data_IF_795328292329
#
_entry.id   IF_795328292329
#
_cell.length_a   1.000
_cell.length_b   1.000
_cell.length_c   1.000
_cell.angle_alpha   90.00
_cell.angle_beta   90.00
_cell.angle_gamma   90.00
#
_symmetry.space_group_name_H-M   'P 1'
#
loop_
_entity.id
_entity.type
_entity.pdbx_description
1 polymer ?
#
# COMPACT_ATOMS: atom_id res chain seq x y z
N UNK A 1 -14.26 5.85 -17.87
CA UNK A 1 -14.42 6.53 -16.57
C UNK A 1 -14.38 8.12 -16.67
N UNK A 2 -14.81 8.86 -17.87
CA UNK A 2 -14.92 10.37 -17.71
C UNK A 2 -16.46 10.86 -17.11
N UNK A 3 -17.47 10.49 -16.06
CA UNK A 3 -17.86 10.64 -15.14
C UNK A 3 -17.54 10.10 -13.14
N UNK A 4 -16.02 10.46 -13.39
CA UNK A 4 -16.24 10.00 -12.12
C UNK A 4 -14.54 11.04 -11.60
N UNK A 5 -15.05 12.05 -10.49
CA UNK A 5 -14.03 12.67 -9.93
C UNK A 5 -13.74 11.93 -8.42
N UNK A 6 -11.93 11.66 -8.53
CA UNK A 6 -11.02 11.00 -7.94
C UNK A 6 -10.91 12.33 -6.42
N UNK A 7 -11.28 11.58 -5.36
CA UNK A 7 -10.77 12.30 -4.16
C UNK A 7 -9.56 11.58 -3.18
N UNK A 8 -8.62 12.02 -2.86
CA UNK A 8 -7.62 11.58 -2.57
C UNK A 8 -6.37 12.10 -2.26
N UNK A 9 -5.18 11.82 -1.30
CA UNK A 9 -3.76 12.97 -0.89
C UNK A 9 -3.30 13.30 -2.38
N UNK A 10 -2.34 14.01 -2.09
CA UNK A 10 -1.54 14.35 -3.59
C UNK A 10 -1.01 13.46 -4.25
N UNK A 11 -0.86 13.11 -5.46
CA UNK A 11 0.02 11.98 -6.05
C UNK A 11 1.60 12.25 -6.26
N UNK A 12 1.48 13.53 -7.10
CA UNK A 12 2.55 13.80 -7.90
C UNK A 12 3.96 13.16 -7.20
N UNK A 13 4.15 13.76 -5.61
CA UNK A 13 5.50 14.18 -4.93
C UNK A 13 4.83 13.39 -4.14
N UNK A 14 4.15 12.07 -3.60
CA UNK A 14 3.49 11.27 -2.78
C UNK A 14 5.00 10.60 -1.73
N UNK A 15 4.27 10.38 -0.76
CA UNK A 15 5.53 9.55 0.49
C UNK A 15 4.37 8.31 1.13
N UNK A 16 3.27 7.95 0.24
CA UNK A 16 2.75 6.66 0.96
C UNK A 16 2.06 5.74 -0.30
N UNK A 17 1.54 4.79 0.08
CA UNK A 17 0.97 3.93 -0.84
C UNK A 17 -0.49 4.75 -1.69
N UNK A 18 -1.42 5.33 -0.77
CA UNK A 18 -2.48 5.88 -1.41
C UNK A 18 -2.09 6.56 -2.62
N UNK A 19 -0.99 7.96 -2.41
CA UNK A 19 -0.81 8.23 -3.56
C UNK A 19 -0.31 7.44 -4.88
N UNK A 20 0.79 6.41 -4.63
CA UNK A 20 1.10 5.58 -5.80
C UNK A 20 -0.27 5.30 -6.48
N UNK A 21 -1.22 4.50 -5.72
CA UNK A 21 -2.15 4.35 -6.55
C UNK A 21 -2.98 5.11 -7.33
N UNK A 22 -2.80 6.31 -7.05
CA UNK A 22 -3.58 7.42 -7.54
C UNK A 22 -2.68 8.07 -8.67
N UNK A 23 -1.65 7.76 -8.41
CA UNK A 23 -0.50 8.66 -9.49
C UNK A 23 -0.65 7.04 -10.99
N UNK A 24 -1.01 6.36 -10.80
CA UNK A 24 -1.29 4.94 -11.46
C UNK A 24 -2.25 5.44 -12.20
N UNK A 25 -3.46 5.48 -11.35
CA UNK A 25 -4.73 6.02 -11.81
C UNK A 25 -4.46 7.16 -12.89
N UNK A 26 -3.49 8.31 -12.75
CA UNK A 26 -3.32 9.40 -13.00
C UNK A 26 -3.00 9.17 -15.07
N UNK A 27 -1.88 8.09 -14.80
CA UNK A 27 -1.49 7.65 -15.80
C UNK A 27 -2.28 7.28 -17.12
N UNK A 28 -3.39 6.07 -16.03
CA UNK A 28 -3.86 5.29 -16.70
C UNK A 28 -5.62 6.08 -17.17
N UNK A 29 -5.92 6.79 -16.86
CA UNK A 29 -7.44 7.69 -17.23
C UNK A 29 -7.27 8.72 -17.53
N UNK A 30 -7.73 8.76 -18.10
CA UNK A 30 -8.31 10.20 -19.47
C UNK A 30 -9.48 10.38 -19.86
N UNK A 31 -10.28 11.50 -19.46
CA UNK A 31 -9.41 12.74 -18.43
C UNK A 31 -9.40 11.75 -17.11
N UNK A 32 -8.34 12.56 -16.23
CA UNK A 32 -8.10 12.07 -14.95
C UNK A 32 -8.82 13.57 -13.75
N UNK A 33 -9.70 13.20 -13.70
CA UNK A 33 -10.44 14.40 -12.67
C UNK A 33 -10.11 14.42 -11.34
N UNK A 34 -9.43 15.29 -10.58
CA UNK A 34 -8.86 14.72 -9.47
C UNK A 34 -8.57 15.96 -8.18
N UNK A 35 -9.05 16.04 -6.80
CA UNK A 35 -8.74 16.83 -6.20
C UNK A 35 -7.81 16.43 -5.16
N UNK A 36 -6.61 17.29 -4.77
CA UNK A 36 -5.79 16.32 -3.55
C UNK A 36 -6.76 16.94 -2.23
N UNK A 37 -6.56 16.45 -1.29
CA UNK A 37 -7.37 16.54 0.16
C UNK A 37 -6.00 16.73 1.09
N UNK A 38 -4.78 16.52 0.70
CA UNK A 38 -3.46 16.69 1.77
C UNK A 38 -2.27 16.23 1.18
N UNK A 39 -1.49 17.11 1.16
CA UNK A 39 0.27 17.32 0.88
C UNK A 39 0.58 17.43 2.19
N UNK A 40 2.22 16.70 2.08
CA UNK A 40 3.23 16.88 2.95
C UNK A 40 3.62 18.18 2.69
N UNK A 41 3.47 18.54 4.28
CA UNK A 41 3.80 20.03 4.53
C UNK A 41 3.48 20.63 5.97
N UNK A 42 3.68 21.70 6.31
CA UNK A 42 2.94 22.33 7.59
C UNK A 42 1.39 22.17 7.72
N UNK A 43 0.87 22.28 8.97
CA UNK A 43 -0.75 21.74 9.48
C UNK A 43 -1.14 23.31 8.51
N UNK A 44 -1.09 24.22 8.65
CA UNK A 44 -1.42 25.14 8.51
C UNK A 44 -1.63 25.16 6.53
N UNK A 45 -0.51 24.61 6.41
CA UNK A 45 -0.73 24.82 4.60
C UNK A 45 -1.43 23.48 4.00
N UNK A 46 -1.50 22.13 4.96
CA UNK A 46 -2.45 21.21 4.91
C UNK A 46 -4.24 21.73 4.76
N UNK A 47 -4.20 22.55 6.25
CA UNK A 47 -5.50 22.96 6.17
C UNK A 47 -6.17 23.82 4.95
N UNK A 48 -5.60 24.69 4.68
CA UNK A 48 -5.42 25.51 3.22
C UNK A 48 -5.38 24.85 2.12
N UNK A 49 -4.84 23.30 1.68
CA UNK A 49 -5.67 22.54 0.94
C UNK A 49 -6.96 22.12 0.74
N UNK A 50 -6.62 21.72 2.05
CA UNK A 50 -8.32 21.01 2.47
C UNK A 50 -9.55 21.60 2.11
N UNK A 51 -9.21 23.41 2.32
CA UNK A 51 -9.89 24.42 2.27
C UNK A 51 -10.71 24.61 0.71
N UNK A 52 -9.44 24.40 0.30
CA UNK A 52 -9.14 24.79 -1.05
C UNK A 52 -10.05 23.25 -2.00
N UNK A 53 -10.19 22.07 -1.83
CA UNK A 53 -10.67 21.00 -2.43
C UNK A 53 -11.89 21.07 -1.52
N UNK A 54 -12.66 21.09 -0.70
CA UNK A 54 -13.87 21.70 -0.03
C UNK A 54 -14.96 22.66 -1.20
N UNK A 55 -13.76 24.12 -1.25
CA UNK A 55 -14.71 25.08 -2.68
C UNK A 55 -14.58 24.30 -3.85
N UNK A 56 -13.79 23.46 -4.20
CA UNK A 56 -13.41 22.97 -5.55
C UNK A 56 -14.14 22.02 -6.05
N UNK A 57 -14.38 21.08 -4.95
CA UNK A 57 -15.65 20.36 -4.68
C UNK A 57 -17.24 20.74 -5.03
N UNK A 58 -17.52 21.51 -4.36
CA UNK A 58 -19.04 22.45 -4.93
C UNK A 58 -19.00 23.31 -5.81
N UNK A 59 -17.53 23.42 -6.27
CA UNK A 59 -18.02 24.81 -7.29
C UNK A 59 -17.79 23.52 -8.82
N UNK A 60 -17.10 22.15 -9.12
CA UNK A 60 -17.53 21.27 -9.46
C UNK A 60 -18.57 20.63 -9.85
N UNK A 61 -19.40 20.20 -8.46
CA UNK A 61 -20.50 19.58 -8.36
C UNK A 61 -21.85 20.32 -8.73
N UNK A 62 -21.70 21.84 -8.74
CA UNK A 62 -22.34 22.83 -9.55
C UNK A 62 -22.26 23.09 -11.04
N UNK A 63 -21.20 23.31 -11.28
CA UNK A 63 -20.38 23.45 -12.81
C UNK A 63 -20.65 22.43 -14.12
N UNK A 64 -19.90 20.96 -13.00
CA UNK A 64 -19.79 19.95 -14.05
C UNK A 64 -20.99 18.78 -13.79
N UNK A 65 -22.07 18.98 -15.08
CA UNK A 65 -23.18 17.78 -14.84
C UNK A 65 -22.54 16.42 -15.15
N UNK A 66 -21.22 16.27 -16.12
CA UNK A 66 -20.73 15.51 -16.35
C UNK A 66 -19.78 14.01 -15.26
N UNK A 67 -19.73 15.21 -13.95
CA UNK A 67 -19.66 14.19 -12.63
C UNK A 67 -20.48 13.85 -12.02
N UNK A 68 -21.00 12.22 -12.19
CA UNK A 68 -21.95 11.63 -11.60
C UNK A 68 -21.42 10.90 -10.52
N UNK A 69 -20.04 10.59 -10.32
CA UNK A 69 -19.64 9.36 -9.03
C UNK A 69 -18.62 10.37 -8.27
N UNK A 70 -18.12 10.22 -7.23
CA UNK A 70 -16.91 10.13 -6.34
C UNK A 70 -16.54 9.49 -5.95
N UNK A 71 -14.94 9.21 -6.36
CA UNK A 71 -14.57 8.35 -5.96
C UNK A 71 -13.45 8.61 -4.80
N UNK A 72 -13.52 8.46 -3.83
CA UNK A 72 -13.04 8.92 -2.73
C UNK A 72 -11.77 7.36 -1.77
N UNK A 73 -10.45 8.27 -2.35
CA UNK A 73 -9.57 6.91 -1.67
C UNK A 73 -9.29 7.32 0.21
N UNK A 74 -9.92 6.89 0.65
CA UNK A 74 -9.41 6.69 2.36
C UNK A 74 -8.57 5.97 2.82
N UNK A 75 -8.02 6.65 4.26
CA UNK A 75 -7.18 5.42 4.88
C UNK A 75 -8.16 6.11 6.41
N UNK A 76 -7.50 5.45 7.46
CA UNK A 76 -7.97 5.50 8.87
C UNK A 76 -8.28 6.59 9.67
N UNK A 77 -8.40 7.08 10.34
CA UNK A 77 -8.35 8.01 11.57
C UNK A 77 -9.28 9.80 10.74
N UNK A 78 -7.72 10.60 10.83
CA UNK A 78 -8.21 11.97 10.32
C UNK A 78 -8.96 12.29 9.10
N UNK A 79 -7.77 11.24 8.37
CA UNK A 79 -8.16 11.27 6.77
C UNK A 79 -9.47 10.41 6.41
N UNK A 80 -10.27 9.86 7.26
CA UNK A 80 -11.43 9.15 7.16
C UNK A 80 -12.45 10.17 7.37
N UNK A 81 -12.21 11.08 8.42
CA UNK A 81 -13.31 12.26 8.84
C UNK A 81 -13.28 13.16 7.98
N UNK A 82 -12.33 13.68 7.87
CA UNK A 82 -12.22 14.97 6.15
C UNK A 82 -12.63 14.55 5.32
N UNK A 83 -12.31 13.61 5.18
CA UNK A 83 -13.11 12.84 3.09
C UNK A 83 -14.66 12.29 3.99
N UNK A 84 -15.07 11.92 4.77
CA UNK A 84 -16.64 11.69 4.97
C UNK A 84 -16.96 13.06 5.07
N UNK A 85 -16.76 14.48 5.12
CA UNK A 85 -17.57 15.43 4.61
C UNK A 85 -17.32 15.60 3.43
N UNK A 86 -16.71 15.34 2.26
CA UNK A 86 -16.57 15.53 0.88
C UNK A 86 -17.65 14.88 0.81
N UNK A 87 -17.90 13.94 1.07
CA UNK A 87 -18.60 12.38 0.74
C UNK A 87 -19.84 13.24 0.82
N UNK A 88 -20.41 13.61 1.80
CA UNK A 88 -21.79 14.27 2.20
C UNK A 88 -22.06 15.34 1.37
N UNK A 89 -21.21 16.32 1.16
CA UNK A 89 -20.61 17.51 0.06
C UNK A 89 -21.59 16.64 -1.09
N UNK A 90 -20.68 16.43 -1.77
CA UNK A 90 -21.07 15.20 -3.06
C UNK A 90 -22.47 14.76 -2.83
N UNK A 91 -22.92 13.83 -1.71
CA UNK A 91 -24.60 13.21 -1.84
C UNK A 91 -25.48 14.73 -2.28
N UNK A 92 -25.22 15.45 -1.23
CA UNK A 92 -26.33 16.90 -1.33
C UNK A 92 -26.21 17.49 -2.35
N UNK A 93 -25.47 16.93 -3.25
CA UNK A 93 -25.45 17.26 -5.28
C UNK A 93 -25.93 16.11 -6.37
N UNK A 94 -26.25 15.08 -5.15
CA UNK A 94 -26.90 13.85 -5.89
C UNK A 94 -25.82 13.45 -6.32
N UNK A 95 -24.60 13.29 -5.95
CA UNK A 95 -23.77 12.56 -7.00
C UNK A 95 -23.33 10.83 -6.49
N UNK A 96 -23.35 9.96 -6.74
CA UNK A 96 -22.99 9.02 -6.17
C UNK A 96 -21.62 9.11 -5.39
N UNK A 97 -21.41 8.39 -4.48
CA UNK A 97 -19.93 8.13 -3.42
C UNK A 97 -19.48 6.78 -3.48
N UNK A 98 -18.44 6.82 -3.77
CA UNK A 98 -17.85 5.56 -3.42
C UNK A 98 -16.79 5.90 -2.73
N UNK A 99 -16.39 4.83 -1.30
CA UNK A 99 -15.50 4.73 -0.30
C UNK A 99 -14.89 3.93 -0.85
N UNK A 100 -13.88 4.28 -1.40
CA UNK A 100 -12.34 3.29 -1.38
C UNK A 100 -11.03 3.29 -0.34
N UNK A 101 -11.21 1.85 0.95
CA UNK A 101 -10.55 1.92 2.19
C UNK A 101 -9.27 1.56 1.86
N UNK A 102 -8.29 2.13 2.06
CA UNK A 102 -6.50 1.67 1.79
C UNK A 102 -6.25 0.76 2.81
N UNK A 103 -6.93 1.29 4.49
CA UNK A 103 -5.82 1.31 5.20
C UNK A 103 -6.08 0.48 6.32
N UNK A 104 -4.89 -0.66 6.47
CA UNK A 104 -5.17 -1.97 7.41
C UNK A 104 -5.56 -1.49 8.73
N UNK A 105 -5.69 -0.38 9.24
CA UNK A 105 -5.64 -0.56 10.63
C UNK A 105 -7.30 0.38 10.80
N UNK A 106 -8.06 0.11 10.03
CA UNK A 106 -9.76 0.46 10.07
C UNK A 106 -10.07 0.15 11.36
N UNK A 107 -10.13 -1.37 11.28
CA UNK A 107 -11.10 -1.89 12.90
C UNK A 107 -10.57 -0.97 13.96
N UNK A 108 -8.99 -0.81 14.36
CA UNK A 108 -8.58 -0.42 15.46
C UNK A 108 -9.33 0.89 15.33
N UNK A 109 -8.98 1.84 14.57
CA UNK A 109 -9.77 3.51 14.58
C UNK A 109 -11.39 2.93 14.65
N UNK A 110 -12.03 2.22 14.12
CA UNK A 110 -13.47 1.97 14.35
C UNK A 110 -13.43 1.66 15.89
N UNK A 111 -12.97 1.21 16.32
CA UNK A 111 -13.48 0.12 17.74
C UNK A 111 -13.06 1.36 18.75
N UNK A 112 -11.72 2.04 18.75
CA UNK A 112 -11.27 3.23 19.22
C UNK A 112 -12.19 4.35 18.93
N UNK A 113 -12.92 4.37 18.02
CA UNK A 113 -14.04 6.13 18.00
C UNK A 113 -15.10 6.02 18.76
N UNK A 114 -15.15 5.46 20.24
CA UNK A 114 -16.53 5.59 20.74
C UNK A 114 -17.50 6.90 20.16
N UNK A 115 -17.28 7.77 20.44
CA UNK A 115 -18.61 8.98 19.96
C UNK A 115 -18.77 9.32 18.47
N UNK A 116 -17.51 8.72 17.69
CA UNK A 116 -17.63 8.69 16.35
C UNK A 116 -18.07 8.13 15.31
N UNK A 117 -18.57 6.38 16.35
CA UNK A 117 -19.20 4.98 15.64
C UNK A 117 -20.39 5.61 14.60
N UNK A 118 -21.67 6.31 15.37
CA UNK A 118 -22.23 6.56 14.79
C UNK A 118 -22.40 7.20 12.98
N UNK A 119 -21.06 8.08 13.10
CA UNK A 119 -20.94 8.90 11.94
C UNK A 119 -20.28 7.97 11.26
N UNK A 120 -19.33 7.69 11.56
CA UNK A 120 -18.15 6.81 10.97
C UNK A 120 -19.76 5.70 10.11
N UNK A 121 -19.80 5.07 10.63
CA UNK A 121 -20.98 3.68 10.29
C UNK A 121 -22.12 4.14 9.34
N UNK A 122 -22.69 5.38 9.80
CA UNK A 122 -23.46 6.51 8.64
C UNK A 122 -22.76 7.10 7.49
N UNK A 123 -21.65 7.10 7.47
CA UNK A 123 -20.71 7.05 6.36
C UNK A 123 -20.59 6.38 5.06
N UNK A 124 -20.34 4.78 5.76
CA UNK A 124 -20.09 3.64 5.13
C UNK A 124 -21.49 3.40 4.86
N UNK A 125 -22.31 3.11 5.73
CA UNK A 125 -23.96 2.61 4.76
C UNK A 125 -24.92 3.38 4.24
N UNK A 126 -24.45 4.74 4.23
CA UNK A 126 -25.29 5.34 3.47
C UNK A 126 -24.45 6.03 2.12
N UNK A 127 -22.64 5.29 1.86
CA UNK A 127 -22.40 4.96 0.51
C UNK A 127 -22.67 4.18 -0.50
N UNK A 128 -22.74 4.89 -2.09
CA UNK A 128 -23.19 3.97 -2.92
C UNK A 128 -22.88 2.54 -3.22
N UNK A 129 -20.98 2.94 -2.83
CA UNK A 129 -20.23 1.28 -2.56
C UNK A 129 -18.94 1.90 -1.88
N UNK A 130 -18.74 0.65 -1.00
CA UNK A 130 -18.19 0.07 -0.40
C UNK A 130 -16.17 -0.22 -1.30
N UNK A 131 -15.18 -0.08 -1.49
CA UNK A 131 -14.22 -1.01 -2.12
C UNK A 131 -13.07 -1.03 -0.73
N UNK A 132 -12.70 -2.42 -0.91
CA UNK A 132 -11.85 -2.79 0.05
C UNK A 132 -10.56 -3.41 -0.76
N UNK A 133 -9.80 -4.01 0.06
CA UNK A 133 -8.67 -4.93 -0.79
C UNK A 133 -8.42 -5.83 -0.99
N UNK A 134 -9.13 -6.39 0.12
CA UNK A 134 -9.13 -8.13 0.14
C UNK A 134 -10.21 -8.51 1.06
N UNK A 135 -10.30 -10.33 0.83
CA UNK A 135 -11.43 -10.94 1.30
C UNK A 135 -11.28 -10.84 2.90
N UNK A 136 -9.94 -11.10 3.52
CA UNK A 136 -10.03 -10.13 4.96
C UNK A 136 -11.22 -9.49 4.98
N UNK A 137 -10.71 -8.08 4.57
CA UNK A 137 -11.86 -6.86 4.59
C UNK A 137 -12.34 -7.00 4.47
N UNK A 138 -13.39 -8.02 3.45
CA UNK A 138 -14.41 -7.73 3.02
C UNK A 138 -15.21 -8.55 3.90
N UNK A 139 -14.79 -9.40 4.56
CA UNK A 139 -15.53 -10.47 5.56
C UNK A 139 -15.60 -9.32 7.06
N UNK A 140 -14.49 -8.28 7.63
CA UNK A 140 -15.02 -7.29 8.36
C UNK A 140 -15.86 -7.12 7.74
N UNK A 141 -15.75 -6.01 6.33
CA UNK A 141 -16.94 -4.71 6.32
C UNK A 141 -18.37 -5.22 6.66
N UNK A 142 -18.45 -6.65 5.95
CA UNK A 142 -20.18 -7.43 5.69
C UNK A 142 -20.18 -7.80 7.65
N UNK A 143 -19.73 -7.96 8.36
CA UNK A 143 -19.90 -8.22 9.76
C UNK A 143 -20.35 -6.81 10.34
N UNK A 144 -19.46 -5.85 10.19
CA UNK A 144 -19.76 -4.85 11.01
C UNK A 144 -20.34 -3.66 10.49
N UNK A 145 -20.59 -3.86 9.19
CA UNK A 145 -21.74 -2.70 8.86
C UNK A 145 -22.89 -3.59 7.53
N UNK A 146 -23.79 -2.75 7.14
CA UNK A 146 -24.95 -2.79 6.60
C UNK A 146 -24.67 -1.57 5.30
N UNK A 147 -23.80 -2.67 4.29
CA UNK A 147 -23.67 -1.66 3.13
C UNK A 147 -24.06 -2.33 1.96
N UNK A 148 -24.96 -1.17 1.19
CA UNK A 148 -25.13 -1.23 0.19
C UNK A 148 -24.80 -1.59 -1.22
N UNK A 149 -23.48 -1.79 -1.10
CA UNK A 149 -22.71 -2.28 -1.85
C UNK A 149 -20.87 -2.95 -1.54
N UNK A 150 -20.48 -4.03 -1.38
CA UNK A 150 -19.11 -4.01 -1.07
C UNK A 150 -18.59 -4.83 -1.84
N UNK A 151 -17.31 -4.62 -2.66
CA UNK A 151 -16.63 -4.79 -3.43
C UNK A 151 -15.31 -5.14 -2.98
N UNK A 152 -14.40 -5.88 -3.76
CA UNK A 152 -13.03 -6.01 -3.52
C UNK A 152 -12.39 -5.50 -5.16
N UNK A 153 -11.81 -4.44 -5.15
CA UNK A 153 -10.68 -4.01 -6.02
C UNK A 153 -9.65 -3.49 -5.47
N UNK A 154 -8.42 -4.04 -5.65
CA UNK A 154 -7.36 -4.48 -5.23
C UNK A 154 -5.95 -3.28 -5.48
N UNK A 155 -5.20 -2.99 -4.74
CA UNK A 155 -4.42 -2.03 -5.41
C UNK A 155 -3.94 -2.23 -6.24
N UNK A 156 -3.69 -1.15 -7.21
CA UNK A 156 -3.11 -1.27 -9.13
C UNK A 156 -1.50 -0.56 -8.52
N UNK A 157 -0.89 -1.58 -9.48
CA UNK A 157 0.53 -1.13 -9.37
C UNK A 157 0.68 -1.26 -11.27
N UNK A 158 2.42 -0.29 -11.71
CA UNK A 158 2.94 0.05 -13.13
C UNK A 158 3.40 -1.93 -12.89
N UNK A 159 3.56 -2.01 -14.59
CA UNK A 159 3.88 -3.31 -14.91
C UNK A 159 5.82 -2.36 -14.79
N UNK A 160 6.90 -3.17 -14.79
CA UNK A 160 8.30 -2.59 -15.02
C UNK A 160 8.01 -2.91 -16.62
N UNK A 161 9.15 -2.09 -17.00
CA UNK A 161 9.34 -1.68 -18.32
C UNK A 161 10.49 -2.45 -18.92
N UNK A 162 11.31 -2.84 -18.06
CA UNK A 162 12.43 -4.05 -18.07
C UNK A 162 11.83 -5.82 -17.58
N UNK A 163 12.28 -6.39 -18.18
CA UNK A 163 11.57 -8.54 -17.85
C UNK A 163 12.75 -8.01 -16.29
N UNK A 164 12.76 -8.88 -15.09
CA UNK A 164 13.17 -8.78 -13.91
C UNK A 164 14.48 -9.69 -14.33
N UNK A 165 15.87 -9.09 -14.09
CA UNK A 165 17.15 -9.59 -14.10
C UNK A 165 17.42 -10.72 -12.83
N UNK A 166 17.51 -11.83 -12.66
CA UNK A 166 18.04 -12.15 -11.79
C UNK A 166 19.90 -12.14 -11.24
N UNK A 167 20.00 -11.46 -10.09
CA UNK A 167 21.40 -11.38 -10.28
C UNK A 167 22.07 -11.81 -9.42
N UNK A 168 22.22 -12.62 -10.04
CA UNK A 168 23.63 -13.60 -9.24
C UNK A 168 25.19 -13.27 -8.47
N UNK A 169 24.85 -12.39 -7.75
CA UNK A 169 26.01 -11.96 -6.92
C UNK A 169 26.37 -12.87 -5.46
N UNK A 170 27.20 -12.86 -4.82
CA UNK A 170 27.71 -14.05 -3.89
C UNK A 170 27.07 -13.83 -2.38
N UNK A 171 26.35 -13.04 -2.41
CA UNK A 171 25.66 -12.41 -0.96
C UNK A 171 24.07 -12.27 -1.51
N UNK A 172 23.28 -12.54 -0.56
CA UNK A 172 21.53 -12.76 -0.48
C UNK A 172 20.98 -10.72 -0.23
N UNK A 173 20.63 -10.18 -1.34
CA UNK A 173 20.65 -9.19 -1.28
C UNK A 173 18.80 -8.83 -0.78
N UNK A 174 18.94 -8.40 0.14
CA UNK A 174 17.35 -8.49 0.65
C UNK A 174 16.90 -6.52 0.46
N UNK A 175 15.51 -6.10 0.00
CA UNK A 175 15.26 -5.11 0.44
C UNK A 175 14.29 -4.90 1.05
N UNK A 176 14.08 -3.86 2.09
CA UNK A 176 12.93 -3.56 2.56
C UNK A 176 12.30 -2.23 1.50
N UNK A 177 11.37 -1.42 1.16
CA UNK A 177 10.65 -0.63 0.86
C UNK A 177 9.59 -0.14 2.00
N UNK A 178 9.24 0.87 2.77
CA UNK A 178 8.48 1.17 3.80
C UNK A 178 8.49 2.36 4.75
N UNK A 179 7.82 3.24 5.40
CA UNK A 179 8.13 3.30 6.43
C UNK A 179 9.40 2.71 7.30
N UNK A 180 9.82 3.72 8.03
CA UNK A 180 10.37 3.19 8.88
C UNK A 180 10.47 3.44 10.30
N UNK A 181 9.76 2.36 10.64
CA UNK A 181 8.85 2.76 12.06
C UNK A 181 8.63 0.75 12.23
N UNK A 182 8.60 1.23 13.91
CA UNK A 182 8.70 -0.29 14.97
C UNK A 182 7.58 -1.20 13.99
N UNK A 183 6.13 -0.36 13.34
CA UNK A 183 5.08 -0.82 13.32
C UNK A 183 4.99 -1.63 11.32
N UNK A 184 6.12 -1.57 11.35
CA UNK A 184 6.77 -1.92 9.50
C UNK A 184 7.88 -3.22 10.01
N UNK A 185 8.38 -3.27 11.27
CA UNK A 185 9.01 -4.59 11.48
C UNK A 185 10.59 -4.43 10.69
N UNK A 186 11.12 -3.23 10.20
CA UNK A 186 12.57 -2.83 10.06
C UNK A 186 13.49 -3.12 10.95
N UNK A 187 13.11 -2.67 12.18
CA UNK A 187 13.93 -3.13 13.52
C UNK A 187 13.85 -4.69 14.13
N UNK A 188 13.12 -5.12 13.93
CA UNK A 188 12.86 -6.59 13.64
C UNK A 188 14.09 -7.46 12.88
N UNK A 189 13.71 -6.88 11.58
CA UNK A 189 14.79 -7.56 10.59
C UNK A 189 16.54 -7.28 11.41
N UNK A 190 16.53 -5.52 11.41
CA UNK A 190 17.90 -5.09 12.19
C UNK A 190 18.29 -5.98 13.48
N UNK A 191 17.79 -6.23 14.23
CA UNK A 191 17.69 -7.39 15.30
C UNK A 191 18.32 -8.57 14.62
N UNK A 192 17.45 -9.41 14.05
CA UNK A 192 17.87 -10.62 13.61
C UNK A 192 19.26 -10.80 12.79
N UNK A 193 19.80 -9.86 11.96
CA UNK A 193 20.94 -9.78 11.71
C UNK A 193 21.88 -9.08 12.66
N UNK A 194 21.84 -8.51 13.69
CA UNK A 194 22.59 -8.10 14.77
C UNK A 194 23.04 -9.66 15.69
N UNK A 195 21.84 -10.05 16.08
CA UNK A 195 21.57 -11.77 16.87
C UNK A 195 22.83 -12.31 15.94
N UNK A 196 22.89 -12.44 14.45
CA UNK A 196 23.16 -13.45 13.88
C UNK A 196 24.36 -13.02 12.75
N UNK A 197 25.17 -11.89 13.20
CA UNK A 197 26.41 -11.08 12.78
C UNK A 197 27.32 -11.97 12.08
N UNK A 198 28.02 -12.99 12.69
CA UNK A 198 29.31 -13.46 12.50
C UNK A 198 28.74 -15.08 11.28
N UNK A 199 27.63 -14.78 11.05
CA UNK A 199 26.74 -16.14 10.54
C UNK A 199 26.52 -15.27 9.04
N UNK A 200 25.81 -13.92 8.97
CA UNK A 200 25.20 -13.18 8.00
C UNK A 200 26.40 -12.00 7.24
N UNK A 201 27.58 -11.56 8.16
CA UNK A 201 28.86 -10.57 7.47
C UNK A 201 28.90 -10.97 6.22
N UNK A 202 28.99 -10.29 5.12
CA UNK A 202 29.31 -10.36 3.69
C UNK A 202 28.13 -11.54 2.99
N UNK A 203 27.84 -12.30 3.75
CA UNK A 203 26.61 -13.13 2.94
C UNK A 203 25.39 -12.62 2.34
N UNK A 204 24.71 -11.68 3.38
CA UNK A 204 23.35 -10.59 3.46
C UNK A 204 23.89 -8.88 3.47
N UNK A 205 23.50 -8.42 2.48
CA UNK A 205 23.46 -7.54 2.23
C UNK A 205 22.00 -7.01 2.37
N UNK A 206 21.43 -5.96 3.00
CA UNK A 206 20.07 -5.40 3.27
C UNK A 206 19.73 -3.90 2.58
N UNK A 207 19.36 -3.48 1.83
CA UNK A 207 18.91 -2.52 1.65
C UNK A 207 17.31 -1.66 1.84
N UNK A 208 17.69 -0.23 2.60
CA UNK A 208 16.38 -0.03 3.24
C UNK A 208 15.79 1.32 2.49
N UNK A 209 14.60 1.04 2.19
CA UNK A 209 14.05 2.18 1.17
C UNK A 209 12.78 2.88 2.05
N UNK A 210 12.96 4.33 2.70
CA UNK A 210 11.40 4.86 3.28
C UNK A 210 12.78 5.96 3.93
N UNK A 211 11.01 6.63 4.93
CA UNK A 211 11.12 7.64 6.19
C UNK A 211 10.71 7.28 7.24
N UNK A 212 10.98 8.04 8.54
CA UNK A 212 10.40 7.82 9.72
C UNK A 212 11.35 7.56 11.29
N UNK A 213 11.48 6.84 11.13
CA UNK A 213 12.21 6.88 12.49
C UNK A 213 14.38 6.84 11.96
N UNK A 214 14.23 7.56 11.13
CA UNK A 214 15.57 8.10 10.30
C UNK A 214 16.91 7.79 11.36
N UNK A 215 16.72 8.71 12.06
CA UNK A 215 17.91 9.26 13.07
C UNK A 215 17.78 7.84 14.07
N UNK A 216 16.78 7.11 14.39
CA UNK A 216 16.97 5.66 15.39
C UNK A 216 17.51 4.63 14.23
N UNK A 217 17.25 4.54 12.97
CA UNK A 217 17.59 3.74 12.31
C UNK A 217 19.08 4.07 12.00
N UNK A 218 19.68 4.94 11.83
CA UNK A 218 20.92 5.30 11.53
C UNK A 218 21.99 4.91 12.90
N UNK A 219 21.46 5.05 13.82
CA UNK A 219 22.27 4.83 15.63
C UNK A 219 22.08 3.25 15.07
N UNK A 220 21.12 2.61 14.91
CA UNK A 220 20.77 1.65 14.93
C UNK A 220 21.81 0.67 14.36
N UNK A 221 22.21 1.25 13.08
CA UNK A 221 22.64 0.66 11.65
C UNK A 221 24.37 0.68 12.42
N UNK A 222 24.77 1.52 12.77
CA UNK A 222 25.99 1.98 13.32
C UNK A 222 26.53 1.78 14.69
N UNK A 223 25.56 1.27 15.79
CA UNK A 223 25.84 0.89 16.41
C UNK A 223 25.82 -0.98 16.48
N UNK A 224 25.27 -2.05 15.97
CA UNK A 224 25.61 -2.69 15.37
C UNK A 224 27.03 -3.25 14.43
N UNK A 225 27.51 -2.61 13.72
CA UNK A 225 28.59 -2.09 12.97
C UNK A 225 28.48 -3.01 11.45
N UNK A 226 27.54 -3.17 11.46
CA UNK A 226 26.93 -4.14 10.17
C UNK A 226 28.00 -3.84 8.63
N UNK A 227 29.10 -2.71 9.05
CA UNK A 227 30.29 -2.69 7.79
C UNK A 227 29.61 -2.89 6.51
N UNK A 228 28.78 -2.26 6.01
CA UNK A 228 28.33 -1.47 4.67
C UNK A 228 27.33 -3.10 4.23
N UNK A 229 27.27 -3.92 5.31
CA UNK A 229 25.86 -4.84 4.67
C UNK A 229 24.70 -4.35 5.00
N UNK A 230 24.56 -3.05 5.89
CA UNK A 230 22.85 -2.59 5.57
C UNK A 230 23.39 -1.44 5.60
N UNK A 231 22.68 -0.82 4.11
CA UNK A 231 22.39 0.30 3.36
C UNK A 231 20.81 0.92 3.80
N UNK A 232 21.33 2.27 4.11
CA UNK A 232 19.96 3.10 4.19
C UNK A 232 19.69 4.24 3.01
N UNK A 233 18.66 3.54 1.94
CA UNK A 233 18.65 5.16 0.77
C UNK A 233 17.62 6.20 1.03
N UNK A 234 16.89 5.95 2.21
CA UNK A 234 16.73 7.18 2.48
C UNK A 234 15.13 6.92 1.64
N UNK A 235 14.18 7.83 1.62
CA UNK A 235 13.02 7.91 0.50
C UNK A 235 13.89 7.47 -1.21
N UNK A 236 12.97 6.62 -1.91
CA UNK A 236 13.07 6.17 -2.69
C UNK A 236 12.30 5.95 -3.90
N UNK A 237 12.00 6.39 -4.94
CA UNK A 237 11.19 6.38 -5.98
C UNK A 237 11.46 6.14 -7.63
N UNK A 238 10.41 6.58 -8.38
CA UNK A 238 10.98 6.43 -10.01
C UNK A 238 11.99 5.64 -10.20
N UNK A 239 12.83 5.64 -10.96
CA UNK A 239 14.07 5.03 -11.22
C UNK A 239 14.88 4.09 -10.19
N UNK A 240 14.90 5.40 -9.13
CA UNK A 240 16.07 4.72 -8.14
C UNK A 240 15.28 3.51 -7.17
N UNK A 241 14.07 3.47 -7.40
CA UNK A 241 12.49 2.42 -6.62
C UNK A 241 13.12 1.23 -7.95
N UNK A 242 13.32 1.33 -9.02
CA UNK A 242 12.96 0.30 -9.91
C UNK A 242 14.14 -0.18 -10.12
N UNK A 243 15.19 0.37 -9.62
CA UNK A 243 17.02 -0.13 -9.98
C UNK A 243 17.00 -0.98 -8.51
N UNK A 244 16.45 -0.41 -7.03
CA UNK A 244 16.22 -1.32 -6.23
C UNK A 244 15.37 -3.08 -6.23
N UNK A 245 14.07 -2.64 -6.65
CA UNK A 245 13.60 -3.60 -7.18
C UNK A 245 14.36 -4.63 -7.89
N UNK A 246 14.50 -4.07 -8.93
CA UNK A 246 15.60 -5.20 -10.34
C UNK A 246 17.07 -5.51 -9.23
N UNK A 247 17.30 -5.12 -8.49
CA UNK A 247 19.22 -5.72 -8.05
C UNK A 247 18.86 -6.58 -6.90
N UNK A 248 17.63 -6.57 -5.98
CA UNK A 248 17.33 -6.80 -4.91
C UNK A 248 17.20 -8.56 -5.49
N UNK A 249 17.59 -9.89 -4.27
CA UNK A 249 17.24 -11.09 -4.45
C UNK A 249 16.03 -11.41 -3.69
N UNK A 250 15.65 -10.95 -2.78
CA UNK A 250 13.97 -10.94 -1.80
C UNK A 250 13.54 -9.41 -1.31
N UNK A 251 12.65 -9.62 -1.60
CA UNK A 251 11.65 -8.32 -0.94
C UNK A 251 10.94 -8.98 0.48
N UNK A 252 11.48 -7.78 1.28
CA UNK A 252 11.05 -8.47 3.24
C UNK A 252 10.33 -7.46 3.39
N UNK A 253 9.48 -7.57 4.32
CA UNK A 253 8.34 -6.76 5.15
C UNK A 253 7.69 -7.19 6.30
N UNK A 254 8.60 -7.22 7.20
CA UNK A 254 7.89 -7.31 8.28
C UNK A 254 6.85 -7.13 9.37
N UNK A 255 6.06 -6.55 8.79
CA UNK A 255 4.87 -5.43 9.06
C UNK A 255 3.93 -6.15 9.95
N UNK A 256 3.61 -5.48 11.06
CA UNK A 256 2.63 -5.50 12.31
C UNK A 256 1.16 -5.31 11.75
N UNK A 257 1.06 -4.29 10.78
CA UNK A 257 -0.74 -4.17 10.17
C UNK A 257 -0.30 -4.06 8.89
N UNK A 258 -1.16 -4.79 8.13
CA UNK A 258 -1.38 -3.97 6.42
C UNK A 258 -3.02 -4.06 6.26
N UNK A 259 -3.28 -3.38 5.08
CA UNK A 259 -4.42 -3.56 4.30
C UNK A 259 -3.68 -4.70 3.14
N UNK A 260 -3.26 -4.11 1.81
CA UNK A 260 -3.27 -4.34 1.10
C UNK A 260 -1.77 -3.76 0.52
N UNK A 261 -0.07 -4.54 0.84
CA UNK A 261 0.70 -3.39 0.83
C UNK A 261 1.14 -3.37 -0.68
N UNK A 262 1.31 -1.78 -0.92
CA UNK A 262 1.31 -2.14 -2.80
C UNK A 262 3.02 -2.58 -3.12
N UNK A 263 4.22 -1.72 -1.74
CA UNK A 263 5.44 -2.21 -2.24
C UNK A 263 6.02 -3.62 -2.23
N UNK A 264 5.04 -4.82 -1.36
CA UNK A 264 5.05 -6.43 -1.90
C UNK A 264 4.26 -6.68 -3.45
N UNK A 265 3.21 -6.30 -4.05
CA UNK A 265 2.89 -5.81 -4.98
C UNK A 265 4.13 -5.47 -6.04
N UNK A 266 4.67 -4.54 -5.96
CA UNK A 266 5.66 -3.74 -6.75
C UNK A 266 6.77 -5.11 -6.98
N UNK A 267 7.26 -5.24 -5.75
CA UNK A 267 8.45 -6.63 -5.64
C UNK A 267 8.16 -7.94 -6.57
N UNK A 268 6.66 -8.12 -6.17
CA UNK A 268 6.18 -9.25 -7.08
C UNK A 268 6.52 -9.46 -8.72
N UNK A 269 5.89 -7.91 -9.28
CA UNK A 269 5.64 -7.60 -10.46
C UNK A 269 7.41 -7.58 -10.89
N UNK A 270 8.59 -7.18 -10.19
CA UNK A 270 9.88 -7.52 -10.51
C UNK A 270 10.41 -8.96 -9.89
N UNK A 271 9.34 -10.15 -9.90
CA UNK A 271 9.52 -11.18 -9.88
C UNK A 271 10.45 -11.68 -8.72
N UNK A 272 10.18 -10.84 -7.63
CA UNK A 272 10.80 -11.16 -5.92
C UNK A 272 10.15 -11.99 -5.54
N UNK A 273 10.83 -12.82 -4.62
CA UNK A 273 10.19 -13.60 -3.58
C UNK A 273 10.09 -12.74 -2.40
N UNK A 274 8.84 -12.95 -1.65
CA UNK A 274 8.51 -12.26 -0.50
C UNK A 274 8.87 -12.72 1.05
N UNK A 275 9.47 -12.40 1.59
CA UNK A 275 10.03 -12.14 3.27
C UNK A 275 8.45 -11.66 3.98
N UNK A 276 7.21 -12.36 4.36
CA UNK A 276 6.63 -11.20 5.01
C UNK A 276 6.01 -11.81 6.17
N UNK A 277 4.82 -10.98 7.19
CA UNK A 277 3.85 -11.48 8.15
C UNK A 277 2.65 -12.22 7.26
N UNK A 278 1.93 -12.70 8.49
CA UNK A 278 0.54 -13.23 8.53
C UNK A 278 -0.53 -12.30 8.70
N UNK A 279 -0.20 -10.66 8.18
CA UNK A 279 -1.17 -9.69 8.45
C UNK A 279 -2.45 -9.47 7.48
N UNK A 280 -3.36 -9.09 7.66
CA UNK A 280 -4.15 -7.94 6.41
C UNK A 280 -4.30 -9.10 5.35
N UNK A 281 -4.50 -8.46 4.63
CA UNK A 281 -4.29 -8.78 2.92
C UNK A 281 -3.21 -9.97 2.60
N UNK A 282 -1.91 -9.83 3.63
CA UNK A 282 -0.74 -10.35 2.74
C UNK A 282 -0.68 -11.31 2.48
N UNK A 283 -1.35 -12.49 3.30
CA UNK A 283 -1.29 -14.46 2.82
C UNK A 283 -2.68 -14.46 1.54
N UNK A 284 -2.57 -13.33 1.00
CA UNK A 284 -3.84 -13.12 0.03
C UNK A 284 -3.04 -13.28 -1.53
N UNK A 285 -1.77 -12.33 -1.09
CA UNK A 285 -0.93 -12.17 -1.89
C UNK A 285 0.49 -13.54 -1.96
N UNK A 286 1.10 -13.35 -0.74
CA UNK A 286 1.95 -14.04 -0.46
C UNK A 286 1.88 -15.76 0.09
N UNK A 287 2.08 -16.74 -0.53
CA UNK A 287 1.79 -18.04 -0.59
C UNK A 287 3.19 -18.60 -0.10
N UNK A 288 2.75 -19.51 1.37
CA UNK A 288 3.92 -20.13 2.00
C UNK A 288 4.18 -21.12 0.89
N UNK A 289 5.25 -21.75 0.86
CA UNK A 289 6.10 -23.05 -0.75
C UNK A 289 6.09 -22.32 -2.33
N UNK A 290 5.41 -21.16 -2.27
CA UNK A 290 4.39 -20.86 -4.07
C UNK A 290 5.77 -19.69 -4.25
N UNK A 291 5.30 -18.51 -3.74
CA UNK A 291 6.01 -17.15 -3.86
C UNK A 291 6.67 -16.53 -3.18
N UNK A 292 6.78 -17.01 -1.64
CA UNK A 292 7.40 -16.61 -0.37
C UNK A 292 7.18 -17.31 0.51
N UNK A 293 7.34 -16.49 1.84
CA UNK A 293 7.15 -17.00 3.43
C UNK A 293 6.04 -16.03 3.82
N UNK A 294 5.75 -16.60 4.99
CA UNK A 294 4.83 -16.04 6.12
C UNK A 294 5.42 -16.70 7.22
N UNK A 295 5.07 -15.56 8.26
CA UNK A 295 5.30 -16.37 9.75
C UNK A 295 4.68 -14.25 10.52
N UNK A 296 4.91 -15.08 11.97
CA UNK A 296 4.20 -13.83 12.81
C UNK A 296 4.98 -13.04 13.58
N UNK A 297 4.26 -11.92 12.85
CA UNK A 297 5.14 -10.24 13.72
C UNK A 297 5.56 -10.67 14.84
N UNK A 298 7.17 -10.05 14.55
CA UNK A 298 7.92 -10.31 15.99
C UNK A 298 8.53 -11.55 15.98
N UNK A 299 8.32 -12.83 15.47
CA UNK A 299 9.02 -13.89 15.80
C UNK A 299 10.25 -13.41 14.68
N UNK A 300 11.30 -13.57 15.47
CA UNK A 300 12.38 -13.14 14.94
C UNK A 300 13.32 -14.90 14.38
N UNK A 301 12.78 -15.59 15.85
CA UNK A 301 13.41 -16.89 14.87
C UNK A 301 12.82 -17.66 13.86
N UNK A 302 11.52 -17.41 13.48
CA UNK A 302 10.87 -17.44 12.10
C UNK A 302 11.45 -16.83 11.05
N UNK A 303 12.15 -15.58 11.44
CA UNK A 303 12.09 -14.87 10.29
C UNK A 303 14.36 -15.25 10.08
N UNK A 304 14.98 -15.53 11.12
CA UNK A 304 16.09 -16.00 10.84
C UNK A 304 15.81 -17.29 10.13
N UNK A 305 15.52 -18.31 10.51
CA UNK A 305 15.46 -19.64 9.73
C UNK A 305 14.92 -19.13 8.28
N UNK A 306 14.14 -18.67 7.98
CA UNK A 306 13.51 -18.06 6.47
C UNK A 306 14.66 -17.20 5.74
N UNK A 307 15.30 -16.64 6.47
CA UNK A 307 16.41 -15.65 5.90
C UNK A 307 17.93 -16.63 5.73
N UNK A 308 17.77 -17.94 6.06
CA UNK A 308 19.00 -18.97 6.28
C UNK A 308 18.17 -19.40 5.11
N UNK A 309 17.08 -20.26 4.95
CA UNK A 309 16.84 -21.06 4.02
C UNK A 309 17.07 -20.66 2.46
N UNK A 310 16.35 -18.99 2.64
CA UNK A 310 16.65 -17.82 1.33
C UNK A 310 18.00 -17.93 0.82
N UNK A 311 18.83 -17.91 1.72
CA UNK A 311 20.25 -17.51 1.18
C UNK A 311 20.96 -18.93 0.79
N UNK A 312 20.58 -20.56 0.96
CA UNK A 312 21.54 -21.76 1.03
C UNK A 312 20.79 -21.80 -0.37
N UNK A 313 19.06 -21.50 -0.95
CA UNK A 313 18.45 -22.17 -1.78
C UNK A 313 18.30 -20.96 -3.28
N UNK A 314 19.04 -21.00 -4.11
CA UNK A 314 18.91 -19.98 -4.97
C UNK A 314 18.14 -20.15 -6.36
N UNK A 315 17.81 -21.94 -6.47
CA UNK A 315 16.49 -22.03 -7.48
C UNK A 315 15.84 -22.26 -7.21
N UNK A 316 15.11 -22.16 -5.58
CA UNK A 316 13.91 -22.18 -5.10
C UNK A 316 13.65 -20.09 -5.34
N UNK A 317 14.29 -19.03 -5.10
CA UNK A 317 14.42 -18.04 -5.00
C UNK A 317 14.06 -17.47 -6.34
N UNK A 318 14.15 -18.20 -7.48
CA UNK A 318 13.93 -17.89 -9.01
C UNK A 318 12.30 -18.77 -9.17
N UNK A 319 12.03 -20.14 -8.78
CA UNK A 319 11.07 -20.76 -8.66
C UNK A 319 9.38 -19.48 -8.27
N UNK A 320 9.97 -18.87 -6.59
CA UNK A 320 9.16 -18.17 -5.91
C UNK A 320 8.84 -16.77 -6.84
N UNK A 321 10.40 -16.25 -7.64
CA UNK A 321 10.19 -14.67 -8.16
C UNK A 321 9.59 -15.50 -9.53
N UNK A 322 9.15 -16.25 -10.01
CA UNK A 322 8.22 -16.77 -11.57
C UNK A 322 7.24 -16.54 -10.94
N UNK A 323 6.78 -17.23 -10.14
CA UNK A 323 5.49 -17.30 -9.37
C UNK A 323 4.91 -15.99 -8.75
N UNK A 324 5.58 -14.84 -8.20
CA UNK A 324 5.69 -13.43 -7.77
C UNK A 324 4.72 -12.84 -9.38
N UNK A 325 5.55 -12.91 -10.11
CA UNK A 325 5.00 -12.68 -11.59
C UNK A 325 4.22 -12.59 -11.72
N UNK A 326 3.48 -14.58 -11.74
CA UNK A 326 2.33 -14.72 -12.43
C UNK A 326 0.84 -14.26 -11.32
N UNK A 327 1.21 -14.03 -10.01
CA UNK A 327 0.30 -13.62 -9.38
C UNK A 327 0.07 -11.95 -9.58
N UNK A 328 1.67 -11.36 -9.96
CA UNK A 328 0.93 -9.51 -9.85
C UNK A 328 0.53 -8.98 -11.24
N UNK A 329 0.01 -10.10 -12.09
CA UNK A 329 -0.62 -9.88 -13.10
C UNK A 329 -1.88 -9.77 -13.05
N UNK A 330 -2.69 -10.02 -11.90
CA UNK A 330 -3.82 -9.88 -11.58
C UNK A 330 -4.08 -8.17 -10.63
N UNK A 331 -2.73 -7.36 -10.56
CA UNK A 331 -2.68 -6.06 -9.65
C UNK A 331 -2.64 -5.30 -10.92
N UNK A 332 -2.07 -5.46 -12.05
CA UNK A 332 -2.01 -4.54 -12.95
C UNK A 332 -3.33 -3.35 -13.86
N UNK A 333 -3.14 -1.85 -14.63
CA UNK A 333 -3.94 -1.15 -14.76
C UNK A 333 -4.89 -2.09 -15.35
N UNK A 334 -4.61 -2.79 -16.18
CA UNK A 334 -5.68 -3.19 -17.53
C UNK A 334 -6.82 -3.94 -16.31
N UNK A 335 -6.19 -5.38 -15.22
CA UNK A 335 -7.19 -6.25 -14.28
C UNK A 335 -7.74 -5.10 -13.93
N UNK A 336 -7.24 -3.88 -13.16
CA UNK A 336 -7.47 -3.52 -12.14
C UNK A 336 -8.87 -2.08 -12.64
N UNK A 337 -8.73 -1.86 -13.78
CA UNK A 337 -9.38 -0.81 -14.13
C UNK A 337 -10.32 -1.11 -14.78
N UNK A 338 -10.65 -2.74 -15.73
CA UNK A 338 -11.60 -3.44 -15.69
C UNK A 338 -12.60 -3.34 -14.77
N UNK A 339 -12.21 -4.29 -13.84
CA UNK A 339 -13.12 -3.77 -12.19
C UNK A 339 -13.83 -2.66 -11.69
N UNK A 340 -13.04 -1.77 -12.21
CA UNK A 340 -13.57 -0.20 -11.71
C UNK A 340 -14.55 0.46 -12.81
N UNK A 341 -14.76 -0.31 -13.72
CA UNK A 341 -15.33 0.10 -14.87
C UNK A 341 -16.61 -0.53 -14.99
N UNK A 342 -16.77 -1.56 -14.48
CA UNK A 342 -17.17 -2.71 -14.10
C UNK A 342 -18.61 -2.06 -13.14
N UNK A 343 -17.83 -1.61 -11.69
CA UNK A 343 -18.81 -1.04 -10.84
C UNK A 343 -19.09 0.03 -11.34
N UNK A 344 -18.72 0.83 -11.78
CA UNK A 344 -18.94 2.33 -11.89
C UNK A 344 -20.24 2.47 -13.02
N UNK A 345 -20.45 1.72 -14.07
CA UNK A 345 -21.56 0.97 -14.97
C UNK A 345 -22.54 0.77 -14.03
N UNK A 346 -22.11 -0.32 -12.78
CA UNK A 346 -23.26 -0.94 -12.30
C UNK A 346 -24.37 -0.04 -11.50
N UNK A 347 -23.15 1.02 -11.05
CA UNK A 347 -23.70 2.39 -9.99
C UNK A 347 -24.48 2.98 -10.90
N UNK A 348 -24.27 3.30 -11.66
CA UNK A 348 -24.80 4.37 -12.96
C UNK A 348 -26.13 3.81 -13.27
N UNK A 349 -26.22 2.51 -13.30
CA UNK A 349 -27.39 1.87 -14.12
C UNK A 349 -28.58 1.92 -13.18
N UNK A 350 -28.28 2.33 -12.04
CA UNK A 350 -29.30 2.26 -10.67
C UNK A 350 -30.25 3.62 -10.27
#
# INVERSE_FOLDING_TARGET
>A
MNNVLFIGPEHKNHRGGIGAVIDVYSKHITPFRFIPTYVTGSFFHQCIIYIKAIFRLIWLCFTDRGIRIIHIHHASRGSFLRKSLLALIGKVFGKKIILHIHGGGFHNFYNRAKFLKPFIKWTLESSDAVICLSEMWKKYYSSAFKLKRLVIINNVIEEPDVLPQHVQNGSLNLLFLGHVTEKKGVFDLLNVLAANREHYKHKVKVTIGGVGEDERLKKTISQNEFNGDVNFAGWVNGNKKAELLNSCDVYVLPSYFEGLPISILEAMAYGKPVISTNVGGIPEIVKPGYNGWLFHPGDQEALNNIIREAMDNKELLKQYGNNSLNISKKYTPTSVFQSLNDLYTQILNQ
#
